data_IF_633891331987
#
_entry.id   IF_633891331987
#
_cell.length_a   1.000
_cell.length_b   1.000
_cell.length_c   1.000
_cell.angle_alpha   90.00
_cell.angle_beta   90.00
_cell.angle_gamma   90.00
#
_symmetry.space_group_name_H-M   'P 1'
#
loop_
_entity.id
_entity.type
_entity.pdbx_description
1 polymer ?
#
# COMPACT_ATOMS: atom_id res chain seq x y z
N UNK A 1 -9.04 0.60 7.12
CA UNK A 1 -8.76 -0.44 6.41
C UNK A 1 -9.63 -1.94 6.88
N UNK A 2 -9.76 -1.77 8.31
CA UNK A 2 -10.46 -3.01 8.70
C UNK A 2 -12.29 -2.74 7.95
N UNK A 3 -12.64 -1.42 7.97
CA UNK A 3 -14.03 -1.47 7.61
C UNK A 3 -14.71 -1.81 6.15
N UNK A 4 -13.29 -1.64 5.27
CA UNK A 4 -13.20 -2.54 3.74
C UNK A 4 -13.08 -3.52 3.75
N UNK A 5 -11.96 -4.48 4.62
CA UNK A 5 -12.00 -5.83 4.42
C UNK A 5 -12.73 -6.84 5.10
N UNK A 6 -13.24 -6.27 6.18
CA UNK A 6 -14.18 -6.78 7.27
C UNK A 6 -13.26 -7.58 7.74
N UNK A 7 -11.99 -7.43 8.35
CA UNK A 7 -11.28 -8.73 8.61
C UNK A 7 -10.15 -7.47 9.28
N UNK A 8 -8.94 -8.26 10.23
CA UNK A 8 -7.84 -7.93 11.08
C UNK A 8 -6.69 -7.49 9.83
N UNK A 9 -6.04 -6.18 9.72
CA UNK A 9 -5.21 -5.52 9.12
C UNK A 9 -4.26 -5.47 9.13
N UNK A 10 -3.17 -6.05 9.17
CA UNK A 10 -1.44 -5.05 9.30
C UNK A 10 -1.05 -4.51 8.46
N UNK A 11 -0.64 -2.81 8.40
CA UNK A 11 -0.44 -2.36 7.69
C UNK A 11 1.10 -2.36 7.45
N UNK A 12 2.19 -2.83 6.20
CA UNK A 12 2.82 -2.80 6.03
C UNK A 12 4.13 -1.74 5.33
N UNK A 13 4.62 -0.99 5.73
CA UNK A 13 5.80 -0.11 5.40
C UNK A 13 6.96 -0.42 4.93
N UNK A 14 7.67 -0.66 3.71
CA UNK A 14 8.45 -0.75 3.53
C UNK A 14 9.80 0.26 3.71
N UNK A 15 11.21 0.15 4.07
CA UNK A 15 12.53 0.96 3.58
C UNK A 15 12.17 2.28 2.99
N UNK A 16 12.20 2.06 1.51
CA UNK A 16 12.06 2.80 0.34
C UNK A 16 10.90 3.88 0.26
N UNK A 17 9.71 3.09 0.79
CA UNK A 17 8.56 4.20 0.70
C UNK A 17 9.29 5.17 2.47
N UNK A 18 9.33 4.75 3.06
CA UNK A 18 9.57 5.28 4.69
C UNK A 18 11.04 6.33 4.18
N UNK A 19 11.80 6.18 3.32
CA UNK A 19 12.97 6.70 2.88
C UNK A 19 12.35 8.04 1.59
N UNK A 20 11.26 7.98 0.79
CA UNK A 20 11.13 8.69 0.16
C UNK A 20 10.22 9.46 0.87
N UNK A 21 9.06 9.08 2.05
CA UNK A 21 8.65 10.00 2.50
C UNK A 21 9.43 11.08 3.25
N UNK A 22 10.39 10.53 4.01
CA UNK A 22 11.41 11.59 4.53
C UNK A 22 11.79 12.15 3.77
N UNK A 23 12.34 11.91 2.71
CA UNK A 23 12.91 13.28 1.38
C UNK A 23 11.76 14.41 0.71
N UNK A 24 10.06 14.16 1.59
CA UNK A 24 9.43 15.05 0.63
C UNK A 24 9.52 16.17 1.97
N UNK A 25 10.24 16.02 2.82
CA UNK A 25 10.34 17.22 3.67
C UNK A 25 9.13 17.34 4.63
N UNK A 26 8.95 18.58 5.52
CA UNK A 26 8.20 18.97 6.51
C UNK A 26 6.76 19.15 6.19
N UNK A 27 6.12 18.89 5.14
CA UNK A 27 4.45 18.99 4.69
C UNK A 27 4.08 18.04 4.94
N UNK A 28 4.66 16.70 5.06
CA UNK A 28 5.00 15.36 5.20
C UNK A 28 4.88 14.89 6.73
N UNK A 29 5.86 15.92 7.35
CA UNK A 29 5.51 15.47 8.85
C UNK A 29 4.61 14.49 9.70
N UNK A 30 3.11 14.85 9.36
CA UNK A 30 2.00 14.43 10.04
C UNK A 30 2.12 12.55 9.80
N UNK A 31 2.21 12.55 8.34
CA UNK A 31 2.32 11.31 8.07
C UNK A 31 3.55 10.45 8.34
N UNK A 32 4.65 11.30 8.38
CA UNK A 32 5.80 10.16 9.13
C UNK A 32 5.55 9.61 10.43
N UNK A 33 4.79 10.64 11.51
CA UNK A 33 4.55 10.21 12.31
C UNK A 33 3.29 9.37 12.65
N UNK A 34 2.59 8.92 11.37
CA UNK A 34 1.66 7.76 11.36
C UNK A 34 2.21 6.84 11.37
N UNK A 35 3.38 7.09 10.19
CA UNK A 35 3.71 6.01 9.77
C UNK A 35 5.02 5.04 10.80
N UNK A 36 5.33 5.83 11.85
CA UNK A 36 5.93 5.24 12.93
C UNK A 36 5.33 4.88 14.33
N UNK A 37 4.20 4.37 13.91
CA UNK A 37 3.11 4.10 14.99
C UNK A 37 3.49 2.79 14.72
N UNK A 38 3.31 2.29 15.89
CA UNK A 38 3.30 0.28 16.33
C UNK A 38 2.87 -0.61 15.22
N UNK A 39 1.24 -0.05 15.24
CA UNK A 39 0.85 -0.71 14.26
C UNK A 39 1.25 -0.97 12.68
N UNK A 40 2.01 -0.37 12.74
CA UNK A 40 2.93 -0.44 10.87
C UNK A 40 4.13 -1.49 11.24
N UNK A 41 4.09 -2.88 10.45
CA UNK A 41 5.13 -3.52 10.39
C UNK A 41 6.11 -3.17 9.13
N UNK A 42 6.95 -3.12 9.47
CA UNK A 42 8.59 -2.42 8.69
C UNK A 42 8.90 -3.90 8.24
N UNK A 43 9.16 -3.78 7.04
CA UNK A 43 9.30 -4.50 5.87
C UNK A 43 10.74 -4.27 5.17
N UNK A 44 12.21 -4.85 5.52
CA UNK A 44 13.20 -4.41 5.16
C UNK A 44 13.52 -4.68 3.49
N UNK A 45 13.75 -3.56 2.71
CA UNK A 45 14.49 -3.61 1.28
C UNK A 45 15.93 -4.10 1.10
N UNK A 46 15.57 -5.04 0.02
CA UNK A 46 16.88 -5.94 -0.54
C UNK A 46 17.52 -5.50 -1.44
N UNK A 47 17.14 -3.72 -1.79
CA UNK A 47 18.21 -3.50 -3.40
C UNK A 47 18.84 -1.76 -3.02
N UNK A 48 19.20 -1.68 -3.79
CA UNK A 48 19.83 0.17 -3.95
C UNK A 48 18.83 1.14 -4.34
N UNK A 49 19.16 2.36 -3.90
CA UNK A 49 18.17 2.94 -3.92
C UNK A 49 16.46 3.16 -3.57
N UNK A 50 15.77 4.02 -3.55
CA UNK A 50 14.51 4.39 -3.04
C UNK A 50 13.64 4.53 -2.96
N UNK A 51 13.67 4.06 -5.00
CA UNK A 51 12.42 3.78 -5.71
C UNK A 51 11.10 3.35 -5.68
N UNK A 52 10.11 3.78 -4.86
CA UNK A 52 9.27 2.58 -4.07
C UNK A 52 8.76 2.13 -5.16
N UNK A 53 7.96 2.25 -6.33
CA UNK A 53 7.29 1.32 -7.11
C UNK A 53 7.57 0.21 -7.67
N UNK A 54 9.49 0.12 -8.01
CA UNK A 54 9.84 -1.25 -8.27
C UNK A 54 10.10 -2.17 -6.94
N UNK A 55 10.37 -1.09 -6.39
CA UNK A 55 10.16 -2.23 -5.12
C UNK A 55 8.87 -3.15 -4.67
N UNK A 56 7.78 -2.27 -4.60
CA UNK A 56 6.61 -2.75 -4.56
C UNK A 56 5.95 -3.95 -5.54
N UNK A 57 6.14 -3.74 -6.99
CA UNK A 57 6.12 -4.71 -8.08
C UNK A 57 6.68 -5.40 -7.87
N UNK A 58 8.08 -5.69 -7.80
CA UNK A 58 9.25 -6.79 -7.63
C UNK A 58 8.58 -7.45 -6.21
N UNK A 59 8.18 -7.07 -5.27
CA UNK A 59 7.86 -7.77 -3.91
C UNK A 59 6.77 -8.21 -4.20
N UNK A 60 5.33 -8.04 -4.90
CA UNK A 60 4.44 -8.36 -5.23
C UNK A 60 3.99 -9.60 -6.05
N UNK A 61 5.22 -9.45 -7.02
CA UNK A 61 5.61 -10.52 -8.15
C UNK A 61 6.33 -11.58 -7.43
N UNK A 62 6.92 -11.32 -6.30
CA UNK A 62 7.62 -13.08 -6.05
C UNK A 62 6.86 -13.32 -4.73
N UNK A 63 6.17 -12.58 -3.94
CA UNK A 63 5.09 -13.15 -3.11
C UNK A 63 3.93 -12.43 -3.09
N UNK A 64 3.40 -13.57 -3.50
CA UNK A 64 1.47 -12.79 -3.87
C UNK A 64 0.67 -13.16 -2.60
N UNK A 65 0.81 -12.44 -1.61
CA UNK A 65 0.50 -12.43 -0.40
C UNK A 65 -0.04 -10.93 0.25
N UNK A 66 0.23 -9.83 -0.59
CA UNK A 66 0.50 -8.60 -0.21
C UNK A 66 -0.88 -8.18 -1.14
N UNK A 67 -1.84 -7.30 0.06
CA UNK A 67 -2.75 -6.14 -0.46
C UNK A 67 -1.46 -4.97 -0.97
N UNK A 68 -1.29 -4.35 -2.54
CA UNK A 68 -0.96 -2.89 -2.34
C UNK A 68 -2.18 -1.92 -2.08
N UNK A 69 -1.23 -1.13 -1.12
CA UNK A 69 -2.52 -0.02 -0.78
C UNK A 69 -2.00 1.64 -1.90
N UNK A 70 -2.42 1.92 -2.38
CA UNK A 70 -1.79 3.18 -3.68
C UNK A 70 -3.22 3.61 -3.99
N UNK A 71 -2.86 5.02 -4.56
CA UNK A 71 -3.80 5.80 -5.19
C UNK A 71 -2.39 6.54 -6.42
N UNK A 72 -1.49 6.10 -6.36
CA UNK A 72 -0.68 5.93 -7.98
C UNK A 72 -1.65 5.52 -9.08
N UNK A 73 -1.49 5.92 -10.35
CA UNK A 73 -2.71 5.87 -11.66
C UNK A 73 -1.49 4.76 -12.24
N UNK A 74 0.33 5.31 -12.56
CA UNK A 74 1.05 4.38 -13.04
C UNK A 74 1.19 3.21 -12.03
N UNK A 75 1.26 3.24 -10.91
CA UNK A 75 1.69 2.21 -10.28
C UNK A 75 0.67 0.92 -10.21
N UNK A 76 -1.02 1.64 -10.31
CA UNK A 76 -2.48 0.91 -10.35
C UNK A 76 -2.68 0.44 -11.81
N UNK A 77 -1.91 0.66 -12.47
CA UNK A 77 -1.38 -0.07 -14.16
C UNK A 77 -0.92 -1.25 -13.94
N UNK A 78 0.73 -0.66 -13.63
CA UNK A 78 1.66 -1.94 -13.29
C UNK A 78 1.33 -3.05 -12.68
N UNK A 79 0.72 -2.92 -11.20
CA UNK A 79 0.07 -3.98 -10.33
C UNK A 79 -0.97 -4.71 -11.39
N UNK A 80 -2.08 -4.05 -11.82
CA UNK A 80 -2.99 -4.97 -12.66
C UNK A 80 -2.45 -5.55 -13.85
N UNK A 81 -1.17 -5.91 -14.15
CA UNK A 81 -0.58 -6.91 -15.07
C UNK A 81 -0.45 -7.84 -13.67
N UNK A 82 -0.39 -8.09 -12.62
CA UNK A 82 -0.02 -9.08 -11.83
C UNK A 82 -1.24 -10.07 -10.98
N UNK A 83 -1.12 -11.10 -11.56
CA UNK A 83 -2.70 -11.77 -11.20
C UNK A 83 -2.53 -12.28 -9.75
N UNK A 84 -3.56 -11.93 -8.80
CA UNK A 84 -3.82 -12.35 -7.93
C UNK A 84 -3.03 -11.29 -6.45
N UNK A 85 -2.87 -10.25 -6.92
CA UNK A 85 -2.78 -9.35 -6.30
C UNK A 85 -3.69 -7.58 -5.74
N UNK A 86 -4.44 -7.89 -5.23
CA UNK A 86 -5.44 -6.77 -4.69
C UNK A 86 -4.85 -5.80 -4.81
N UNK A 87 -5.81 -4.49 -4.97
CA UNK A 87 -5.30 -3.09 -5.08
C UNK A 87 -6.34 -2.23 -4.12
N UNK A 88 -5.77 -1.72 -2.92
CA UNK A 88 -6.79 -0.81 -2.32
C UNK A 88 -6.74 0.84 -2.32
N UNK A 89 -7.17 1.83 -2.37
CA UNK A 89 -7.08 2.50 -2.96
C UNK A 89 -8.20 3.76 -2.17
N UNK A 90 -7.87 5.42 -1.76
CA UNK A 90 -8.87 6.03 -1.26
C UNK A 90 -9.94 7.00 -2.55
N UNK A 91 -11.06 6.68 -2.29
CA UNK A 91 -12.26 7.21 -3.19
C UNK A 91 -13.34 7.71 -2.43
N UNK A 92 -13.95 9.00 -2.38
CA UNK A 92 -14.72 9.22 -1.27
C UNK A 92 -15.06 9.14 -0.34
N UNK A 93 -14.00 9.63 0.65
CA UNK A 93 -13.51 9.33 1.73
C UNK A 93 -13.38 8.15 2.70
N UNK A 94 -13.78 6.94 1.60
CA UNK A 94 -13.54 5.36 2.24
C UNK A 94 -11.97 4.95 1.27
N UNK A 95 -11.81 3.81 2.11
CA UNK A 95 -11.02 2.95 1.22
C UNK A 95 -12.06 1.86 0.70
N UNK A 96 -11.38 1.88 -0.81
CA UNK A 96 -11.99 0.47 -1.86
C UNK A 96 -11.26 -0.29 -2.01
N UNK A 97 -11.42 -1.55 -2.96
CA UNK A 97 -10.54 -2.78 -2.91
C UNK A 97 -10.66 -2.78 -4.67
N UNK A 98 -10.08 -3.34 -5.04
CA UNK A 98 -10.25 -3.85 -6.59
C UNK A 98 -9.59 -4.94 -6.47
N UNK A 99 -9.83 -6.01 -7.69
CA UNK A 99 -9.13 -7.26 -7.56
C UNK A 99 -8.99 -8.33 -6.84
N UNK A 100 -9.91 -8.27 -6.18
CA UNK A 100 -10.42 -9.33 -4.15
C UNK A 100 -11.42 -10.11 -5.03
N UNK A 101 -11.61 -11.20 -4.93
CA UNK A 101 -12.84 -11.99 -4.99
C UNK A 101 -13.79 -11.94 -4.39
N UNK A 102 -14.04 -11.67 -3.36
CA UNK A 102 -14.35 -11.46 -2.16
C UNK A 102 -14.75 -10.37 -1.44
N UNK A 103 -14.39 -9.01 -2.38
CA UNK A 103 -14.52 -7.39 -2.30
C UNK A 103 -15.74 -7.29 -2.06
N UNK A 104 -16.80 -7.50 -1.19
CA UNK A 104 -18.12 -6.43 -0.83
C UNK A 104 -17.83 -5.13 -1.12
N UNK A 105 -16.77 -4.92 -1.40
CA UNK A 105 -16.31 -3.13 -1.66
C UNK A 105 -16.55 -2.30 -0.66
N UNK A 106 -16.87 -0.77 -0.59
CA UNK A 106 -17.41 -0.34 0.54
C UNK A 106 -18.43 -0.24 0.69
N UNK A 107 -19.76 -0.37 1.67
CA UNK A 107 -20.67 -0.17 1.71
C UNK A 107 -21.36 0.68 1.22
N UNK A 108 -22.08 0.85 -0.34
CA UNK A 108 -22.70 2.18 -0.10
C UNK A 108 -23.87 2.13 1.00
N UNK A 109 -23.43 3.14 1.94
CA UNK A 109 -24.39 4.07 2.99
C UNK A 109 -25.01 5.45 1.49
#
# INVERSE_FOLDING_TARGET
>A
MMDCLYAKCIPYITDCVLAELEKLGQKYRVALRIIKDPRFERITCMHKGTYADDCLVQRVTQHKCYIVATNDKDLKRRIRKIPGVPIMYVSQHRYTIERMPDAYGAPKT
#
